data_IF_100657063607
#
_entry.id   IF_100657063607
#
_cell.length_a   1.000
_cell.length_b   1.000
_cell.length_c   1.000
_cell.angle_alpha   90.00
_cell.angle_beta   90.00
_cell.angle_gamma   90.00
#
_symmetry.space_group_name_H-M   'P 1'
#
loop_
_entity.id
_entity.type
_entity.pdbx_description
1 polymer ?
#
# COMPACT_ATOMS: atom_id res chain seq x y z
N UNK A 1 1.34 10.65 33.98
CA UNK A 1 0.32 11.23 33.41
C UNK A 1 -0.32 10.10 32.61
N UNK A 2 -1.69 8.93 32.76
CA UNK A 2 -1.53 8.06 32.88
C UNK A 2 -2.60 8.51 31.45
N UNK A 3 -2.83 7.85 30.67
CA UNK A 3 -3.51 7.98 29.36
C UNK A 3 -4.65 6.54 28.96
N UNK A 4 -4.20 5.73 29.70
CA UNK A 4 -4.68 4.35 29.25
C UNK A 4 -5.75 3.55 30.16
N UNK A 5 -6.56 4.80 30.75
CA UNK A 5 -7.94 4.34 31.60
C UNK A 5 -9.00 4.35 30.92
N UNK A 6 -9.62 5.03 30.15
CA UNK A 6 -11.20 5.18 29.17
C UNK A 6 -11.47 4.69 28.49
N UNK A 7 -10.36 4.15 27.16
CA UNK A 7 -10.75 3.18 26.38
C UNK A 7 -11.12 2.02 26.42
N UNK A 8 -10.62 1.16 27.06
CA UNK A 8 -11.05 -0.23 27.39
C UNK A 8 -10.33 -0.67 26.42
N UNK A 9 -9.74 -1.20 25.82
CA UNK A 9 -8.31 -1.56 25.29
C UNK A 9 -7.61 -2.25 26.73
N UNK A 10 -7.49 -3.71 26.32
CA UNK A 10 -6.65 -4.83 27.69
C UNK A 10 -5.26 -4.62 26.50
N UNK A 11 -4.16 -5.21 27.04
CA UNK A 11 -2.95 -5.12 26.10
C UNK A 11 -2.89 -6.53 25.35
N UNK A 12 -4.07 -7.36 25.56
CA UNK A 12 -3.88 -9.14 25.72
C UNK A 12 -4.62 -8.83 23.85
N UNK A 13 -5.10 -7.35 23.31
CA UNK A 13 -6.02 -7.56 22.11
C UNK A 13 -4.98 -7.52 20.89
N UNK A 14 -4.04 -7.59 21.07
CA UNK A 14 -2.76 -7.45 19.84
C UNK A 14 -2.13 -8.49 19.59
N UNK A 15 -2.49 -10.04 19.85
CA UNK A 15 -1.83 -10.76 19.85
C UNK A 15 -2.98 -12.81 18.94
N UNK A 16 -4.14 -12.25 18.85
CA UNK A 16 -4.99 -13.24 18.64
C UNK A 16 -5.80 -12.67 17.97
N UNK A 17 -5.92 -12.97 16.53
CA UNK A 17 -6.52 -12.66 15.74
C UNK A 17 -7.39 -14.26 15.79
N UNK A 18 -8.81 -14.11 16.22
CA UNK A 18 -10.07 -14.65 16.47
C UNK A 18 -10.38 -15.42 15.42
N UNK A 19 -9.85 -15.22 14.29
CA UNK A 19 -10.41 -15.42 13.13
C UNK A 19 -10.49 -17.08 13.09
N UNK A 20 -10.80 -17.98 14.06
CA UNK A 20 -11.49 -18.95 13.48
C UNK A 20 -11.70 -18.88 11.94
N UNK A 21 -10.77 -19.99 10.98
CA UNK A 21 -10.34 -20.69 9.90
C UNK A 21 -11.27 -21.75 10.18
N UNK A 22 -12.92 -21.27 9.94
CA UNK A 22 -13.81 -22.80 9.42
C UNK A 22 -13.95 -22.74 8.07
N UNK A 23 -13.59 -23.26 7.20
CA UNK A 23 -14.14 -22.93 5.90
C UNK A 23 -13.04 -22.86 5.01
N UNK A 24 -12.13 -23.71 3.93
CA UNK A 24 -11.09 -23.56 2.82
C UNK A 24 -12.66 -23.34 1.85
N UNK A 25 -12.97 -21.98 1.52
CA UNK A 25 -13.80 -21.73 0.46
C UNK A 25 -13.07 -20.88 -0.30
N UNK A 26 -13.70 -21.20 -1.84
CA UNK A 26 -13.34 -20.64 -3.01
C UNK A 26 -13.21 -19.11 -2.99
N UNK A 27 -13.27 -18.69 -2.01
CA UNK A 27 -14.01 -16.99 -2.40
C UNK A 27 -12.73 -16.15 -1.42
N UNK A 28 -11.51 -17.18 -1.05
CA UNK A 28 -10.37 -16.16 -0.86
C UNK A 28 -9.61 -15.90 -1.96
N UNK A 29 -9.52 -16.58 -3.26
CA UNK A 29 -9.34 -16.47 -4.50
C UNK A 29 -9.83 -15.42 -5.44
N UNK A 30 -11.27 -15.11 -5.09
CA UNK A 30 -12.31 -14.38 -5.32
C UNK A 30 -12.63 -13.30 -5.06
N UNK A 31 -12.03 -12.96 -3.59
CA UNK A 31 -11.82 -11.50 -2.94
C UNK A 31 -10.09 -11.34 -2.96
N UNK A 32 -9.11 -11.81 -3.30
CA UNK A 32 -8.01 -11.25 -3.39
C UNK A 32 -7.60 -10.64 -5.15
N UNK A 33 -8.65 -11.13 -6.12
CA UNK A 33 -9.24 -10.63 -7.65
C UNK A 33 -9.81 -9.69 -7.52
N UNK A 34 -10.91 -9.67 -6.58
CA UNK A 34 -11.42 -8.02 -6.79
C UNK A 34 -10.82 -6.77 -6.13
N UNK A 35 -9.99 -7.32 -4.89
CA UNK A 35 -8.97 -6.57 -3.95
C UNK A 35 -7.96 -6.10 -5.03
N UNK A 36 -7.24 -7.17 -5.93
CA UNK A 36 -6.48 -6.38 -6.85
C UNK A 36 -6.89 -5.30 -7.86
N UNK A 37 -8.43 -6.27 -8.71
CA UNK A 37 -8.37 -4.58 -9.50
C UNK A 37 -9.23 -3.50 -9.25
N UNK A 38 -10.23 -3.10 -7.74
CA UNK A 38 -10.09 -1.99 -7.17
C UNK A 38 -8.71 -1.28 -6.89
N UNK A 39 -8.17 -1.89 -6.24
CA UNK A 39 -6.30 -1.19 -6.43
C UNK A 39 -5.79 -1.02 -7.53
N UNK A 40 -6.00 -1.36 -8.48
CA UNK A 40 -5.94 -1.12 -9.55
C UNK A 40 -6.09 0.02 -10.44
N UNK A 41 -7.89 0.03 -10.58
CA UNK A 41 -8.77 1.02 -10.43
C UNK A 41 -8.67 2.32 -9.99
N UNK A 42 -8.22 2.15 -8.63
CA UNK A 42 -8.12 3.50 -7.65
C UNK A 42 -6.47 4.34 -7.74
N UNK A 43 -5.33 3.48 -8.16
CA UNK A 43 -3.73 3.90 -8.92
C UNK A 43 -3.92 4.65 -10.11
N UNK A 44 -4.82 3.91 -11.03
CA UNK A 44 -4.94 4.68 -12.13
C UNK A 44 -5.63 5.80 -12.40
N UNK A 45 -6.72 6.06 -11.31
CA UNK A 45 -7.14 7.56 -10.88
C UNK A 45 -6.65 8.15 -10.30
N UNK A 46 -5.13 7.58 -9.55
CA UNK A 46 -4.95 8.78 -9.12
C UNK A 46 -3.55 8.89 -9.84
N UNK A 47 -2.99 8.51 -10.92
CA UNK A 47 -2.16 8.34 -11.82
C UNK A 47 -2.54 9.15 -13.48
N UNK A 48 -3.96 9.30 -13.83
CA UNK A 48 -4.22 9.83 -14.18
C UNK A 48 -4.87 11.98 -13.74
N UNK A 49 -5.16 11.89 -12.87
CA UNK A 49 -4.85 13.32 -12.34
C UNK A 49 -3.98 14.11 -13.01
N UNK A 50 -4.11 15.32 -13.16
CA UNK A 50 -3.21 16.34 -13.90
C UNK A 50 -1.97 16.50 -13.03
N UNK A 51 -2.22 16.29 -11.57
CA UNK A 51 -0.84 16.97 -10.83
C UNK A 51 0.19 15.50 -10.09
N UNK A 52 -0.39 14.84 -10.76
CA UNK A 52 0.06 13.24 -10.72
C UNK A 52 1.49 13.24 -11.58
N UNK A 53 1.92 14.23 -12.58
CA UNK A 53 3.45 14.04 -12.83
C UNK A 53 4.49 13.79 -12.53
N UNK A 54 4.71 14.36 -10.99
CA UNK A 54 5.66 13.79 -10.72
C UNK A 54 6.37 12.63 -9.73
N UNK A 55 4.79 11.62 -10.39
CA UNK A 55 4.49 10.23 -9.60
C UNK A 55 5.25 9.26 -10.98
N UNK A 56 4.79 9.46 -11.79
CA UNK A 56 4.71 8.93 -13.50
C UNK A 56 5.69 8.13 -14.01
N UNK A 57 7.19 8.83 -13.56
CA UNK A 57 8.61 8.41 -13.72
C UNK A 57 9.28 8.23 -12.63
N UNK A 58 10.84 7.56 -12.59
CA UNK A 58 11.17 7.55 -11.47
C UNK A 58 12.54 9.20 -11.70
N UNK A 59 12.95 9.38 -10.28
CA UNK A 59 13.27 10.98 -10.69
C UNK A 59 14.71 10.62 -10.92
N UNK A 60 15.45 11.11 -11.58
CA UNK A 60 16.78 11.34 -12.25
C UNK A 60 17.57 11.74 -11.61
N UNK A 61 18.92 11.06 -11.36
CA UNK A 61 20.06 11.56 -10.11
C UNK A 61 20.68 12.77 -10.96
N UNK A 62 20.67 12.98 -12.37
CA UNK A 62 21.44 13.37 -12.82
C UNK A 62 20.44 14.99 -12.82
N UNK A 63 19.39 15.02 -12.72
CA UNK A 63 18.38 16.52 -12.40
C UNK A 63 18.63 16.49 -10.64
N UNK A 64 18.93 15.73 -10.33
CA UNK A 64 18.49 15.99 -8.70
C UNK A 64 19.62 15.24 -8.06
N UNK A 65 21.07 15.49 -7.95
CA UNK A 65 22.57 14.66 -7.78
C UNK A 65 22.21 14.16 -6.04
N UNK A 66 21.50 14.32 -5.09
CA UNK A 66 21.15 14.05 -3.74
C UNK A 66 19.58 13.15 -3.45
N UNK A 67 18.72 12.98 -4.53
CA UNK A 67 17.84 12.05 -3.96
C UNK A 67 17.82 11.21 -3.66
N UNK A 68 18.98 10.33 -4.21
CA UNK A 68 19.14 8.62 -3.51
C UNK A 68 20.33 8.68 -2.42
N UNK A 69 20.74 9.88 -1.84
CA UNK A 69 21.31 10.35 -0.49
C UNK A 69 20.37 10.62 0.71
N UNK A 70 18.61 10.62 0.19
CA UNK A 70 17.82 11.25 1.18
C UNK A 70 17.00 10.04 1.36
N UNK A 71 16.51 9.86 0.01
CA UNK A 71 15.10 8.93 -0.28
C UNK A 71 15.82 7.55 -0.88
N UNK A 72 15.96 6.41 0.72
CA UNK A 72 16.14 5.34 0.35
C UNK A 72 15.53 3.86 -0.17
N UNK A 73 14.30 4.70 -0.48
CA UNK A 73 12.77 3.40 -0.69
C UNK A 73 12.34 4.13 -1.98
N UNK A 74 13.07 4.57 -3.34
CA UNK A 74 11.95 5.05 -4.10
C UNK A 74 11.08 4.40 -4.93
N UNK A 75 9.91 5.21 -4.76
CA UNK A 75 8.84 4.56 -5.48
C UNK A 75 8.67 5.25 -6.82
N UNK A 76 8.17 4.45 -8.16
CA UNK A 76 8.32 4.58 -8.95
C UNK A 76 8.45 3.64 -10.36
N UNK A 77 7.74 3.78 -11.55
CA UNK A 77 8.09 2.64 -12.39
C UNK A 77 9.65 2.35 -13.03
N UNK A 78 9.88 1.30 -12.02
CA UNK A 78 11.57 0.62 -12.41
C UNK A 78 11.74 -0.44 -13.08
N UNK A 79 10.25 -1.29 -13.02
CA UNK A 79 9.86 -2.59 -14.12
C UNK A 79 8.87 -2.39 -15.21
N UNK A 80 9.69 -2.99 -16.61
CA UNK A 80 8.97 -2.67 -17.69
C UNK A 80 8.06 -3.51 -18.25
N UNK A 81 7.41 -4.72 -17.18
CA UNK A 81 6.70 -5.28 -17.03
C UNK A 81 5.05 -5.16 -16.61
N UNK A 82 4.93 -4.03 -15.64
CA UNK A 82 3.68 -3.47 -14.72
C UNK A 82 3.07 -2.76 -15.66
N UNK A 83 1.63 -3.47 -16.56
CA UNK A 83 0.89 -2.49 -16.63
C UNK A 83 -0.18 -2.79 -15.90
N UNK A 84 -0.86 -1.08 -15.59
CA UNK A 84 -1.83 -0.81 -14.78
C UNK A 84 -3.45 -0.73 -16.33
#
# INVERSE_FOLDING_TARGET
MPITGEAGWTLDQWGHSRFRTLGGSTDNATNLKHLTMLMRQLLKSMLDHADAWPFKEPVDARDVPDYYEIIKDPMGKTNPYISY
#
